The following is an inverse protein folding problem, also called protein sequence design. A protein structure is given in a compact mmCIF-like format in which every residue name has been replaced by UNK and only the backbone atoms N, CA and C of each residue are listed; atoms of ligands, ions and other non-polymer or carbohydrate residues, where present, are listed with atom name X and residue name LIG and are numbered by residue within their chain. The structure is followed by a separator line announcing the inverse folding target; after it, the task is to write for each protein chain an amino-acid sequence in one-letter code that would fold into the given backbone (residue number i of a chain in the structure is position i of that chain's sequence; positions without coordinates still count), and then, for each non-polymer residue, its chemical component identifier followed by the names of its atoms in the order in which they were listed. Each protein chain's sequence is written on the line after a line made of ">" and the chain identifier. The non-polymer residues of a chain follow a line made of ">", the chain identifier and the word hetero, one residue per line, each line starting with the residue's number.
data_IF_254928627568
#
_entry.id   IF_254928627568
#
_cell.length_a   1.000
_cell.length_b   1.000
_cell.length_c   1.000
_cell.angle_alpha   90.00
_cell.angle_beta   90.00
_cell.angle_gamma   90.00
#
_symmetry.space_group_name_H-M   'P 1'
#
loop_
_entity.id
_entity.type
_entity.pdbx_description
1 polymer ?
#
# COMPACT_ATOMS: atom_id res chain seq x y z
N UNK A 1 -22.82 -11.34 0.28
CA UNK A 1 -21.62 -10.87 1.37
C UNK A 1 -21.97 -9.41 1.65
N UNK A 2 -21.88 -8.88 2.87
CA UNK A 2 -21.81 -7.27 3.26
C UNK A 2 -20.65 -6.62 2.10
N UNK A 3 -21.49 -5.39 1.93
CA UNK A 3 -20.38 -4.91 1.48
C UNK A 3 -19.48 -4.25 2.17
N UNK A 4 -17.87 -4.64 2.09
CA UNK A 4 -16.93 -3.94 2.97
C UNK A 4 -16.27 -2.59 2.66
N UNK A 5 -16.21 -1.87 4.23
CA UNK A 5 -16.35 -0.46 4.30
C UNK A 5 -14.67 -0.12 4.58
N UNK A 6 -14.17 0.39 3.44
CA UNK A 6 -12.81 0.73 3.17
C UNK A 6 -12.49 2.25 3.34
N UNK A 7 -11.60 2.95 4.59
CA UNK A 7 -10.61 3.76 4.82
C UNK A 7 -9.84 4.07 4.11
N UNK A 8 -9.01 5.31 3.29
CA UNK A 8 -8.41 5.53 2.77
C UNK A 8 -7.50 6.65 3.51
N UNK A 9 -6.45 6.43 3.88
CA UNK A 9 -5.43 7.01 4.42
C UNK A 9 -3.92 7.32 3.68
N UNK A 10 -4.54 8.86 3.27
CA UNK A 10 -3.28 9.52 1.91
C UNK A 10 -4.24 9.31 0.88
N UNK A 11 -4.65 10.87 0.39
CA UNK A 11 -5.40 10.64 -1.02
C UNK A 11 -4.66 11.36 -2.03
N UNK A 12 -2.95 11.49 -1.86
CA UNK A 12 -2.24 11.47 -2.73
C UNK A 12 -2.20 10.98 -4.57
N UNK A 13 -1.03 10.65 -4.86
CA UNK A 13 -1.16 10.12 -6.27
C UNK A 13 -1.63 8.66 -6.67
N UNK A 14 -1.03 7.76 -5.84
CA UNK A 14 -1.38 6.70 -5.31
C UNK A 14 -2.60 6.39 -4.62
N UNK A 15 -2.93 6.87 -3.44
CA UNK A 15 -3.93 7.00 -2.89
C UNK A 15 -5.42 7.34 -3.97
N UNK A 16 -5.31 8.50 -4.69
CA UNK A 16 -6.22 8.70 -5.59
C UNK A 16 -6.78 7.26 -6.39
N UNK A 17 -5.40 6.26 -6.88
CA UNK A 17 -5.96 5.22 -7.61
C UNK A 17 -6.21 4.26 -7.07
N UNK A 18 -5.89 4.11 -5.33
CA UNK A 18 -6.73 3.27 -4.60
C UNK A 18 -8.49 3.39 -4.35
N UNK A 19 -8.91 4.87 -4.49
CA UNK A 19 -10.06 5.32 -3.65
C UNK A 19 -10.66 4.90 -5.56
N UNK A 20 -10.27 4.52 -6.58
CA UNK A 20 -10.70 4.76 -7.68
C UNK A 20 -11.01 2.78 -7.73
N UNK A 21 -9.91 2.10 -7.63
CA UNK A 21 -10.07 0.93 -7.19
C UNK A 21 -11.26 0.14 -6.51
N UNK A 22 -11.38 1.16 -5.63
CA UNK A 22 -12.65 0.73 -4.44
C UNK A 22 -13.78 0.81 -5.00
N UNK A 23 -13.98 1.97 -5.45
CA UNK A 23 -15.21 2.51 -6.02
C UNK A 23 -15.64 1.91 -7.53
N UNK A 24 -14.50 1.03 -8.08
CA UNK A 24 -14.98 0.32 -9.29
C UNK A 24 -15.06 -1.35 -8.75
N UNK A 25 -15.33 -1.81 -7.33
CA UNK A 25 -15.00 -2.72 -7.04
C UNK A 25 -16.66 -2.83 -6.13
N UNK A 26 -17.25 -4.37 -6.73
CA UNK A 26 -18.68 -4.93 -6.24
C UNK A 26 -19.01 -5.60 -5.08
N UNK A 27 -17.74 -5.28 -4.24
CA UNK A 27 -17.67 -6.16 -2.77
C UNK A 27 -17.15 -4.80 -1.78
N UNK A 28 -16.75 -3.84 -1.90
CA UNK A 28 -15.95 -2.84 -0.79
C UNK A 28 -16.64 -1.26 -2.18
N UNK A 29 -16.53 -0.34 -0.58
CA UNK A 29 -16.69 0.69 -1.08
C UNK A 29 -15.67 1.50 -0.28
N UNK A 30 -15.58 2.82 -0.66
CA UNK A 30 -14.67 4.22 -0.26
C UNK A 30 -15.92 4.64 0.85
N UNK A 31 -15.64 4.41 2.55
CA UNK A 31 -16.30 4.85 3.57
C UNK A 31 -16.12 6.25 3.85
N UNK A 32 -14.23 6.30 4.02
CA UNK A 32 -13.57 7.84 4.94
C UNK A 32 -12.42 7.95 4.21
N UNK A 33 -12.23 9.36 4.14
CA UNK A 33 -10.29 9.14 3.74
C UNK A 33 -10.30 10.32 4.58
N UNK A 34 -8.50 9.78 5.03
CA UNK A 34 -7.81 10.12 5.74
C UNK A 34 -6.82 10.99 5.24
N UNK A 35 -6.27 12.46 5.74
CA UNK A 35 -5.21 13.30 5.18
C UNK A 35 -4.95 14.58 5.81
N UNK A 36 -3.89 15.20 5.37
CA UNK A 36 -3.76 16.38 6.28
C UNK A 36 -3.77 17.58 5.03
N UNK A 37 -3.87 17.45 4.31
CA UNK A 37 -3.99 18.31 2.82
C UNK A 37 -5.42 18.86 2.32
N UNK A 38 -5.60 19.65 2.43
CA UNK A 38 -6.88 20.85 1.66
C UNK A 38 -7.47 19.94 0.52
N UNK A 39 -6.58 19.66 -0.28
CA UNK A 39 -6.81 19.01 -1.34
C UNK A 39 -7.79 17.55 -1.24
N UNK A 40 -6.72 17.01 -0.36
CA UNK A 40 -7.66 15.65 0.36
C UNK A 40 -9.18 15.73 0.22
N UNK A 41 -9.12 16.61 1.63
CA UNK A 41 -10.50 17.25 2.00
C UNK A 41 -11.33 17.06 0.97
N UNK A 42 -11.17 18.54 -0.16
CA UNK A 42 -12.11 18.80 -1.45
C UNK A 42 -12.49 17.11 -2.37
N UNK A 43 -11.38 16.33 -2.49
CA UNK A 43 -11.28 15.23 -2.98
C UNK A 43 -12.07 14.04 -2.12
N UNK A 44 -12.56 14.00 -0.75
CA UNK A 44 -13.57 13.55 -0.17
C UNK A 44 -14.47 14.03 -0.34
N UNK A 45 -14.76 15.22 -0.42
CA UNK A 45 -16.14 16.00 -0.30
C UNK A 45 -16.63 15.78 -2.09
N UNK A 46 -15.64 15.74 -2.97
CA UNK A 46 -16.67 15.48 -4.32
C UNK A 46 -16.75 13.76 -4.11
N UNK A 47 -16.23 12.90 -4.12
CA UNK A 47 -16.49 11.50 -3.57
C UNK A 47 -18.13 11.57 -2.68
N UNK A 48 -18.05 12.11 -1.91
CA UNK A 48 -19.31 12.88 -0.85
C UNK A 48 -19.09 11.50 0.10
N UNK A 49 -17.65 11.62 0.85
CA UNK A 49 -17.55 10.46 1.93
C UNK A 49 -16.95 11.56 3.44
N UNK A 50 -17.04 11.40 4.16
CA UNK A 50 -16.33 11.68 5.34
C UNK A 50 -14.72 12.09 5.49
N UNK A 51 -13.92 13.22 5.96
CA UNK A 51 -12.73 13.30 6.12
C UNK A 51 -12.72 13.32 6.94
N UNK A 52 -11.41 13.10 7.47
CA UNK A 52 -10.45 12.85 9.14
C UNK A 52 -9.20 13.39 8.93
N UNK A 53 -8.65 13.69 10.02
CA UNK A 53 -7.48 14.48 9.82
C UNK A 53 -7.04 13.21 10.43
N UNK A 54 -6.96 12.68 11.08
CA UNK A 54 -5.78 11.33 11.98
C UNK A 54 -6.89 10.44 11.46
N UNK A 55 -6.09 8.91 11.87
CA UNK A 55 -6.16 7.83 12.17
C UNK A 55 -7.37 7.56 13.20
N UNK A 56 -6.73 7.76 14.12
CA UNK A 56 -7.74 7.67 15.55
C UNK A 56 -8.83 8.47 15.87
N UNK A 57 -9.34 9.74 14.47
CA UNK A 57 -10.70 10.15 14.33
C UNK A 57 -11.35 9.48 14.37
N UNK A 58 -10.80 9.14 12.82
CA UNK A 58 -11.52 7.66 11.92
C UNK A 58 -11.90 6.39 12.44
N UNK A 59 -10.79 5.58 13.78
CA UNK A 59 -11.30 4.40 14.12
C UNK A 59 -12.42 5.32 15.63
N UNK A 60 -12.34 6.24 15.93
CA UNK A 60 -13.65 7.00 16.83
C UNK A 60 -15.22 6.68 16.35
N UNK A 61 -14.90 6.83 15.29
CA UNK A 61 -16.21 6.82 14.01
C UNK A 61 -16.46 5.37 13.86
N UNK A 62 -15.67 4.36 13.88
CA UNK A 62 -16.96 2.98 13.33
C UNK A 62 -16.95 2.92 12.46
N UNK A 63 -16.52 3.60 11.28
CA UNK A 63 -16.93 3.54 9.62
C UNK A 63 -16.45 2.59 9.13
N UNK A 64 -15.38 2.05 9.63
CA UNK A 64 -14.66 0.80 8.33
C UNK A 64 -14.11 -0.36 8.80
N UNK A 65 -14.17 -1.20 8.43
CA UNK A 65 -13.98 -2.62 8.04
C UNK A 65 -12.33 -2.99 8.22
N UNK A 66 -11.70 -2.39 7.15
CA UNK A 66 -10.03 -2.71 7.16
C UNK A 66 -9.37 -1.13 6.15
N UNK A 67 -8.43 -0.56 6.63
CA UNK A 67 -8.09 0.94 5.39
C UNK A 67 -7.01 0.23 4.46
N UNK A 68 -6.73 0.82 3.97
CA UNK A 68 -5.48 1.67 2.59
C UNK A 68 -4.72 2.44 3.45
N UNK A 69 -3.29 2.07 3.75
CA UNK A 69 -2.76 3.09 4.21
C UNK A 69 -1.51 3.42 2.71
N UNK A 70 -1.76 4.51 2.14
CA UNK A 70 -0.99 5.03 1.05
C UNK A 70 -0.12 6.39 1.48
N UNK A 71 0.02 6.28 2.48
CA UNK A 71 0.70 7.76 3.05
C UNK A 71 2.42 7.10 2.56
N UNK A 72 3.07 8.67 3.01
CA UNK A 72 4.59 8.26 3.52
C UNK A 72 5.07 7.09 3.68
N UNK A 73 6.07 6.54 3.44
CA UNK A 73 6.65 5.25 4.30
C UNK A 73 7.30 5.33 5.18
N UNK A 74 7.41 6.19 5.86
CA UNK A 74 7.93 6.37 7.41
C UNK A 74 6.63 6.61 8.05
N UNK A 75 5.34 6.61 7.27
CA UNK A 75 4.57 6.82 8.93
C UNK A 75 3.64 5.65 8.43
N UNK A 76 4.61 4.17 7.34
CA UNK A 76 3.60 3.01 7.58
C UNK A 76 4.01 2.13 9.08
N UNK A 77 4.70 1.96 9.30
CA UNK A 77 4.70 1.19 10.58
C UNK A 77 3.85 2.14 11.66
N UNK A 78 4.02 3.05 11.85
CA UNK A 78 3.23 4.02 13.03
C UNK A 78 1.73 3.15 12.88
N UNK A 79 1.53 3.64 11.97
CA UNK A 79 -0.32 3.54 11.15
C UNK A 79 -0.34 2.05 10.94
N UNK A 80 0.18 1.12 10.68
CA UNK A 80 0.07 -0.13 10.71
C UNK A 80 -0.14 -0.44 12.08
N UNK A 81 0.80 -0.42 12.92
CA UNK A 81 0.97 -0.74 14.29
C UNK A 81 -0.79 -0.28 14.95
N UNK A 82 -0.87 1.09 14.75
CA UNK A 82 -2.39 1.90 15.10
C UNK A 82 -3.45 1.18 14.43
N UNK A 83 -2.99 0.60 13.57
CA UNK A 83 -4.46 -0.36 12.89
C UNK A 83 -4.84 -1.91 13.47
N UNK A 84 -3.38 -2.24 13.65
CA UNK A 84 -3.76 -3.55 14.26
C UNK A 84 -4.15 -3.41 15.50
N UNK A 85 -3.58 -2.53 16.39
CA UNK A 85 -4.20 -2.33 18.00
C UNK A 85 -5.80 -1.93 17.97
N UNK A 86 -6.14 -1.19 17.19
CA UNK A 86 -7.60 -1.09 17.03
C UNK A 86 -8.57 -2.31 16.03
N UNK A 87 -7.92 -3.37 15.97
CA UNK A 87 -8.47 -4.47 15.40
C UNK A 87 -8.91 -4.07 13.66
N UNK A 88 -8.57 -3.01 13.54
CA UNK A 88 -8.54 -3.01 12.29
C UNK A 88 -7.54 -3.69 10.72
N UNK A 89 -7.94 -4.43 9.88
CA UNK A 89 -7.16 -4.68 9.00
C UNK A 89 -6.40 -3.38 7.88
N UNK A 90 -5.14 -3.72 7.55
CA UNK A 90 -4.49 -2.71 6.96
C UNK A 90 -3.94 -3.59 5.78
N UNK A 91 -4.37 -2.81 4.67
CA UNK A 91 -3.56 -2.97 3.39
C UNK A 91 -2.50 -1.80 3.06
N UNK A 92 -0.82 -1.90 3.39
CA UNK A 92 -0.29 -0.99 3.14
C UNK A 92 0.94 -1.23 2.12
N UNK A 93 0.96 0.57 1.43
CA UNK A 93 1.74 0.57 -0.19
C UNK A 93 3.05 0.26 0.39
N UNK A 94 3.70 -0.24 -1.03
CA UNK A 94 5.06 -0.52 -0.73
C UNK A 94 6.04 0.53 -0.56
N UNK A 95 6.95 0.54 -0.07
CA UNK A 95 7.56 -0.29 0.37
C UNK A 95 6.75 -0.59 1.93
N UNK A 96 6.56 -1.72 2.12
CA UNK A 96 5.97 -2.11 3.57
C UNK A 96 6.34 -0.83 5.22
N UNK A 97 7.80 -0.99 4.72
CA UNK A 97 8.51 -0.28 5.96
C UNK A 97 9.85 0.21 4.95
N UNK A 98 10.66 1.91 5.64
CA UNK A 98 11.53 2.29 5.44
C UNK A 98 12.72 1.41 5.74
N UNK A 99 12.93 0.93 6.83
CA UNK A 99 14.09 -0.21 7.62
C UNK A 99 13.09 -1.46 7.94
N UNK A 100 14.50 -2.71 7.96
CA UNK A 100 14.04 -4.18 8.22
C UNK A 100 13.63 -3.93 9.60
N UNK A 101 13.93 -3.39 10.74
CA UNK A 101 13.57 -3.25 12.33
C UNK A 101 11.85 -3.01 12.58
N UNK A 102 11.45 -1.93 11.54
CA UNK A 102 10.10 -1.68 11.07
C UNK A 102 9.23 -2.75 10.84
N UNK A 103 9.68 -3.11 9.35
CA UNK A 103 9.02 -4.31 8.88
C UNK A 103 8.38 -5.55 9.66
N UNK A 104 10.02 -5.63 10.89
CA UNK A 104 9.52 -7.06 11.56
C UNK A 104 8.76 -6.47 12.70
N UNK A 105 8.68 -5.36 13.21
CA UNK A 105 7.40 -5.04 13.99
C UNK A 105 6.20 -5.07 13.45
N UNK A 106 6.41 -4.63 12.12
CA UNK A 106 4.36 -5.19 11.87
C UNK A 106 4.27 -6.10 11.77
N UNK A 107 5.38 -7.19 11.37
CA UNK A 107 4.88 -8.37 11.25
C UNK A 107 4.94 -9.16 12.41
N UNK A 108 5.33 -8.62 13.57
CA UNK A 108 4.91 -9.02 15.10
C UNK A 108 3.99 -8.92 15.72
N UNK A 109 3.83 -7.46 15.19
CA UNK A 109 1.76 -6.85 15.75
C UNK A 109 0.83 -7.52 15.06
N UNK A 110 1.40 -7.72 13.92
CA UNK A 110 0.18 -8.42 13.34
C UNK A 110 0.13 -10.06 13.74
N UNK A 111 0.83 -11.24 13.94
CA UNK A 111 1.08 -11.89 14.54
C UNK A 111 0.53 -12.09 16.19
N UNK A 112 1.03 -11.14 16.24
CA UNK A 112 0.36 -10.98 17.90
C UNK A 112 -1.33 -10.45 18.58
N UNK A 113 -2.05 -9.66 17.60
CA UNK A 113 -3.00 -9.45 17.23
C UNK A 113 -4.08 -10.34 16.25
N UNK A 114 -3.40 -10.99 15.53
CA UNK A 114 -4.07 -12.22 14.25
C UNK A 114 -4.99 -11.01 13.46
N UNK A 115 -4.63 -9.92 13.35
CA UNK A 115 -5.10 -8.97 12.58
C UNK A 115 -4.68 -8.92 11.13
N UNK A 116 -4.60 -8.91 9.88
CA UNK A 116 -3.66 -8.61 8.70
C UNK A 116 -3.27 -7.47 8.04
N UNK A 117 -2.39 -8.11 8.29
CA UNK A 117 -1.52 -6.70 7.44
C UNK A 117 -0.82 -7.20 6.23
N UNK A 118 -1.65 -6.43 4.82
CA UNK A 118 -1.34 -7.29 3.40
C UNK A 118 -0.26 -5.87 2.63
N UNK A 119 1.32 -6.18 2.42
CA UNK A 119 1.73 -5.46 1.78
C UNK A 119 1.06 -5.37 0.39
N UNK A 120 0.81 -4.01 -0.18
CA UNK A 120 0.64 -3.59 -1.46
C UNK A 120 1.77 -3.81 -2.77
N UNK A 121 1.73 -5.33 -2.80
CA UNK A 121 2.91 -5.45 -3.93
C UNK A 121 1.81 -6.28 -5.15
N UNK A 122 1.23 -5.00 -5.93
CA UNK A 122 0.17 -5.20 -6.67
C UNK A 122 0.32 -6.54 -8.16
N UNK A 123 1.92 -6.56 -8.43
CA UNK A 123 2.56 -6.98 -9.45
C UNK A 123 1.99 -8.60 -8.85
N UNK A 124 1.98 -9.05 -7.81
CA UNK A 124 1.51 -10.37 -7.44
C UNK A 124 0.29 -11.02 -8.33
N UNK A 125 -0.24 -10.45 -8.42
CA UNK A 125 -1.69 -10.35 -9.03
C UNK A 125 -1.93 -10.27 -10.80
N UNK A 126 -0.67 -9.82 -11.14
CA UNK A 126 -1.21 -9.55 -12.78
C UNK A 126 -0.74 -11.46 -13.01
N UNK A 127 -1.64 -11.20 -14.31
CA UNK A 127 -1.86 -12.54 -15.18
C UNK A 127 -0.56 -12.69 -15.68
N UNK A 128 0.23 -12.30 -15.89
CA UNK A 128 1.96 -12.22 -16.81
C UNK A 128 2.34 -12.98 -15.76
N UNK A 129 2.64 -12.60 -14.66
CA UNK A 129 3.78 -12.73 -13.60
C UNK A 129 2.75 -14.09 -13.03
N UNK A 130 2.32 -14.11 -13.25
CA UNK A 130 1.21 -15.74 -12.31
C UNK A 130 1.57 -16.92 -13.83
N UNK A 131 1.01 -16.68 -14.86
CA UNK A 131 1.91 -17.24 -15.79
C UNK A 131 2.91 -17.73 -16.37
N UNK A 132 4.37 -16.69 -15.63
CA UNK A 132 5.25 -16.65 -15.78
C UNK A 132 5.95 -17.98 -14.65
N UNK A 133 5.21 -17.47 -12.84
CA UNK A 133 5.58 -18.07 -11.84
C UNK A 133 5.05 -19.64 -12.28
N UNK A 134 4.10 -20.21 -12.79
CA UNK A 134 3.46 -21.44 -13.32
C UNK A 134 4.44 -22.12 -14.24
N UNK A 135 4.78 -21.35 -15.53
CA UNK A 135 6.01 -22.03 -16.01
C UNK A 135 7.14 -22.28 -15.41
N UNK A 136 7.57 -21.70 -14.34
CA UNK A 136 8.70 -22.08 -13.16
C UNK A 136 8.43 -22.99 -12.80
N UNK A 137 7.23 -22.68 -11.92
CA UNK A 137 6.86 -23.97 -10.62
C UNK A 137 6.97 -25.67 -11.43
N UNK A 138 6.13 -25.67 -12.99
CA UNK A 138 6.15 -26.88 -13.45
C UNK A 138 6.85 -27.58 -14.26
N UNK A 139 8.11 -27.36 -13.60
CA UNK A 139 9.47 -27.37 -14.50
C UNK A 139 10.04 -27.45 -15.84
N UNK A 140 8.79 -26.85 -16.97
CA UNK A 140 9.13 -26.74 -18.24
C UNK A 140 10.41 -25.92 -18.36
N UNK A 141 11.20 -25.20 -18.07
CA UNK A 141 12.25 -24.19 -18.15
C UNK A 141 13.24 -25.35 -17.12
N UNK A 142 13.31 -26.20 -16.79
CA UNK A 142 13.84 -27.04 -15.54
C UNK A 142 14.59 -26.18 -14.60
N UNK A 143 15.76 -26.51 -13.97
CA UNK A 143 16.11 -25.82 -12.83
C UNK A 143 16.71 -24.22 -13.22
N UNK A 144 16.05 -23.92 -12.52
CA UNK A 144 16.64 -22.15 -12.65
C UNK A 144 18.01 -21.90 -12.10
N UNK A 145 19.07 -21.14 -12.74
CA UNK A 145 20.52 -21.37 -12.70
C UNK A 145 20.53 -19.75 -12.18
N UNK A 146 20.23 -19.11 -12.70
CA UNK A 146 20.22 -17.31 -12.27
C UNK A 146 19.38 -16.94 -12.76
N UNK A 147 19.11 -15.53 -12.66
CA UNK A 147 17.90 -14.46 -12.98
C UNK A 147 18.74 -13.11 -13.04
N UNK A 148 18.40 -12.26 -14.37
CA UNK A 148 18.95 -11.03 -14.49
C UNK A 148 18.15 -9.95 -14.95
N UNK A 149 17.65 -8.73 -13.95
CA UNK A 149 16.96 -8.01 -14.00
C UNK A 149 17.38 -6.58 -14.02
N UNK A 150 16.90 -6.07 -15.02
CA UNK A 150 17.34 -4.48 -15.50
C UNK A 150 16.38 -3.76 -15.29
N UNK A 151 16.39 -2.99 -14.56
CA UNK A 151 15.36 -1.63 -14.11
C UNK A 151 16.17 -0.48 -14.77
N UNK A 152 15.67 0.66 -15.48
CA UNK A 152 16.39 1.68 -16.59
C UNK A 152 15.34 2.32 -16.80
N UNK A 153 15.05 3.73 -16.10
CA UNK A 153 13.76 4.82 -16.42
C UNK A 153 14.60 5.74 -16.31
N UNK A 154 14.72 6.82 -16.91
CA UNK A 154 14.81 8.14 -17.29
C UNK A 154 13.79 8.86 -16.76
N UNK A 155 13.79 9.73 -15.19
CA UNK A 155 12.68 10.74 -14.66
C UNK A 155 12.74 11.94 -15.20
N UNK A 156 11.66 12.52 -15.07
CA UNK A 156 11.72 14.08 -14.94
C UNK A 156 12.12 14.63 -14.22
N UNK A 157 13.02 16.25 -14.22
CA UNK A 157 13.67 16.97 -13.41
C UNK A 157 12.30 16.67 -11.97
N UNK A 158 11.02 16.88 -12.26
CA UNK A 158 9.93 17.34 -11.05
C UNK A 158 9.74 15.71 -10.24
N UNK A 159 9.99 15.01 -10.78
CA UNK A 159 10.13 13.65 -10.19
C UNK A 159 11.09 14.03 -8.72
N UNK A 160 12.05 14.07 -8.34
CA UNK A 160 13.00 14.65 -7.46
C UNK A 160 12.99 15.98 -6.65
N UNK A 161 11.81 16.55 -7.47
CA UNK A 161 10.94 17.74 -6.03
C UNK A 161 10.71 17.59 -4.94
N UNK A 162 10.34 15.85 -4.90
CA UNK A 162 9.93 15.47 -3.63
C UNK A 162 10.94 14.69 -3.02
N UNK A 163 11.57 15.22 -1.37
CA UNK A 163 12.02 15.35 -0.94
C UNK A 163 12.61 14.19 -0.19
N UNK A 164 11.67 13.30 -0.04
CA UNK A 164 11.86 11.78 0.62
C UNK A 164 12.36 10.67 -0.62
N UNK A 165 12.21 11.14 -1.95
CA UNK A 165 12.52 10.57 -3.18
C UNK A 165 14.59 10.54 -3.36
N UNK A 166 15.44 11.60 -2.55
CA UNK A 166 16.36 11.55 -2.79
C UNK A 166 17.32 11.30 -0.99
N UNK A 167 16.28 10.95 -0.20
CA UNK A 167 16.91 10.69 1.15
C UNK A 167 16.89 8.91 1.33
N UNK A 168 17.26 8.86 2.37
CA UNK A 168 17.35 7.60 2.90
C UNK A 168 16.46 6.82 3.04
N UNK A 169 15.89 5.88 2.95
CA UNK A 169 14.61 4.95 2.66
C UNK A 169 13.58 5.54 1.38
N UNK A 170 14.37 6.15 0.20
CA UNK A 170 13.80 6.44 -1.44
C UNK A 170 14.46 5.52 -1.70
N UNK A 171 14.68 6.54 -2.57
CA UNK A 171 16.13 6.30 -4.22
C UNK A 171 15.27 4.69 -5.03
N UNK A 172 15.34 4.41 -5.78
CA UNK A 172 14.81 3.52 -7.22
C UNK A 172 15.00 2.12 -7.02
N UNK A 173 15.49 1.81 -6.02
CA UNK A 173 15.40 0.52 -5.18
C UNK A 173 14.02 0.30 -4.82
N UNK A 174 14.08 0.83 -3.70
CA UNK A 174 12.28 1.20 -2.76
C UNK A 174 11.40 1.49 -3.17
N UNK A 175 11.47 2.62 -4.08
CA UNK A 175 10.58 3.60 -4.84
C UNK A 175 10.00 2.09 -6.29
N UNK A 176 11.01 1.66 -7.35
CA UNK A 176 10.59 1.02 -8.46
C UNK A 176 11.29 -0.37 -8.83
N UNK A 177 12.45 -0.25 -8.31
CA UNK A 177 12.55 -2.00 -8.68
C UNK A 177 12.32 -2.76 -7.28
N UNK A 178 11.68 -2.29 -6.45
CA UNK A 178 11.14 -2.98 -5.06
C UNK A 178 9.97 -4.26 -6.18
N UNK A 179 9.32 -4.32 -6.78
CA UNK A 179 8.38 -4.81 -7.68
C UNK A 179 8.72 -5.90 -8.66
N UNK A 180 10.02 -5.53 -9.16
CA UNK A 180 10.26 -6.44 -9.75
C UNK A 180 11.57 -7.49 -8.57
N UNK A 181 12.06 -7.09 -7.53
CA UNK A 181 12.92 -7.92 -6.98
C UNK A 181 11.74 -8.44 -6.05
N UNK A 182 10.11 -8.11 -5.81
CA UNK A 182 9.15 -8.64 -5.58
C UNK A 182 8.71 -10.01 -6.20
N UNK A 183 8.98 -9.88 -7.00
CA UNK A 183 8.61 -11.38 -8.30
C UNK A 183 9.68 -12.29 -8.56
N UNK A 184 10.50 -12.17 -7.77
CA UNK A 184 12.02 -13.25 -8.23
C UNK A 184 11.54 -14.25 -6.85
#
# INVERSE_FOLDING_TARGET
>A
MAEINIGLVGAGVIGKKHALAVENSSNCKLAAIVDVTTEAKKHARALGVPFFASLEELFQGRLVDGVILATPSDLHKNQGVLCAKNNIPALIEKPLATTISDAEALVTIAQQTGIPIISGHYRRFNKQIEAARNVIQSGEIGRLIGVSAIWAMKKHNEYYDADWRTKKGGGPILTNLIHDIDCL
#
